data_IF_852060259599
#
_entry.id   IF_852060259599
#
_cell.length_a   1.000
_cell.length_b   1.000
_cell.length_c   1.000
_cell.angle_alpha   90.00
_cell.angle_beta   90.00
_cell.angle_gamma   90.00
#
_symmetry.space_group_name_H-M   'P 1'
#
loop_
_entity.id
_entity.type
_entity.pdbx_description
1 polymer ?
#
# COMPACT_ATOMS: atom_id res chain seq x y z
N UNK A 1 3.15 -8.26 -11.10
CA UNK A 1 3.38 -9.79 -11.22
C UNK A 1 3.14 -10.89 -11.98
N UNK A 2 1.78 -10.83 -13.18
CA UNK A 2 1.52 -11.77 -14.02
C UNK A 2 3.17 -11.89 -14.71
N UNK A 3 3.81 -11.11 -15.25
CA UNK A 3 4.95 -11.18 -16.07
C UNK A 3 5.95 -12.39 -15.58
N UNK A 4 6.37 -11.98 -14.00
CA UNK A 4 7.41 -12.82 -13.38
C UNK A 4 6.94 -13.86 -13.07
N UNK A 5 5.17 -14.17 -12.60
CA UNK A 5 4.90 -15.66 -12.54
C UNK A 5 5.25 -16.07 -13.59
N UNK A 6 4.83 -15.92 -14.84
CA UNK A 6 4.95 -16.60 -15.98
C UNK A 6 6.42 -17.03 -16.50
N UNK A 7 7.89 -16.45 -16.26
CA UNK A 7 8.90 -16.77 -16.03
C UNK A 7 9.37 -17.13 -15.14
N UNK A 8 8.93 -17.40 -13.42
CA UNK A 8 9.40 -18.18 -12.86
C UNK A 8 8.60 -19.54 -13.33
N UNK A 9 7.46 -19.54 -13.67
CA UNK A 9 6.91 -20.59 -14.06
C UNK A 9 7.78 -21.84 -14.81
N UNK A 10 7.72 -21.04 -16.24
CA UNK A 10 8.33 -21.14 -17.53
C UNK A 10 9.89 -21.69 -16.97
N UNK A 11 10.72 -20.82 -16.13
CA UNK A 11 12.12 -21.02 -15.89
C UNK A 11 12.20 -22.56 -14.58
N UNK A 12 10.98 -22.52 -13.80
CA UNK A 12 10.84 -23.97 -12.76
C UNK A 12 11.15 -24.96 -13.31
N UNK A 13 10.63 -24.98 -15.29
CA UNK A 13 10.73 -26.44 -16.33
C UNK A 13 11.93 -26.49 -16.45
N UNK A 14 13.11 -25.87 -16.41
CA UNK A 14 14.19 -26.59 -17.34
C UNK A 14 15.29 -26.63 -16.72
N UNK A 15 16.27 -27.26 -16.96
CA UNK A 15 17.86 -27.63 -16.38
C UNK A 15 18.73 -26.67 -15.97
N UNK A 16 18.27 -25.25 -16.22
CA UNK A 16 19.21 -24.16 -15.46
C UNK A 16 18.34 -23.85 -14.31
N UNK A 17 17.40 -24.45 -14.21
CA UNK A 17 16.56 -24.08 -12.85
C UNK A 17 17.33 -25.10 -11.47
N UNK A 18 17.58 -26.33 -11.97
CA UNK A 18 17.92 -27.64 -11.37
C UNK A 18 19.22 -27.07 -10.99
N UNK A 19 19.87 -27.02 -11.84
CA UNK A 19 21.53 -26.52 -11.98
C UNK A 19 21.46 -25.19 -11.17
N UNK A 20 20.90 -24.40 -10.43
CA UNK A 20 20.76 -23.10 -10.06
C UNK A 20 19.99 -23.54 -8.42
N UNK A 21 19.29 -24.45 -8.72
CA UNK A 21 19.17 -25.12 -7.00
C UNK A 21 20.66 -26.14 -6.71
N UNK A 22 21.22 -26.81 -7.56
CA UNK A 22 22.04 -27.53 -7.10
C UNK A 22 23.17 -26.93 -6.09
N UNK A 23 23.52 -25.71 -6.85
CA UNK A 23 24.83 -24.50 -6.56
C UNK A 23 24.62 -24.23 -4.98
N UNK A 24 22.86 -23.83 -4.07
CA UNK A 24 22.45 -23.37 -3.31
C UNK A 24 21.78 -24.96 -2.59
N UNK A 25 22.30 -25.44 -1.96
CA UNK A 25 21.56 -26.54 -1.60
C UNK A 25 20.54 -26.38 -0.18
N UNK A 26 21.05 -25.54 0.68
CA UNK A 26 20.31 -24.84 1.88
C UNK A 26 18.81 -24.32 1.09
N UNK A 27 18.76 -24.17 -0.38
CA UNK A 27 17.27 -23.31 -0.91
C UNK A 27 16.83 -24.85 -1.12
N UNK A 28 15.47 -24.92 -0.43
CA UNK A 28 14.26 -25.78 -0.61
C UNK A 28 13.58 -24.97 -2.25
N UNK A 29 14.57 -25.73 -3.40
CA UNK A 29 13.54 -24.62 -4.34
C UNK A 29 12.49 -25.74 -5.05
N UNK A 30 11.11 -24.86 -5.06
CA UNK A 30 10.04 -25.15 -5.71
C UNK A 30 10.46 -26.22 -7.17
N UNK A 31 10.45 -27.76 -6.90
CA UNK A 31 9.74 -28.35 -8.10
C UNK A 31 8.47 -29.04 -8.91
N UNK A 32 7.85 -28.50 -7.77
CA UNK A 32 6.13 -28.79 -7.59
C UNK A 32 5.39 -27.71 -8.39
N UNK A 33 6.34 -26.92 -8.98
CA UNK A 33 5.51 -26.01 -9.97
C UNK A 33 4.02 -25.14 -9.07
N UNK A 34 4.63 -24.51 -7.62
CA UNK A 34 3.61 -23.98 -6.94
C UNK A 34 3.39 -22.54 -7.12
N UNK A 35 2.17 -22.31 -7.03
CA UNK A 35 1.51 -21.15 -7.59
C UNK A 35 0.87 -20.23 -6.12
N UNK A 36 1.06 -18.61 -6.24
CA UNK A 36 0.34 -17.94 -5.36
C UNK A 36 -0.72 -17.36 -6.25
N UNK A 37 -2.04 -16.69 -5.54
CA UNK A 37 -2.65 -16.14 -6.39
C UNK A 37 -2.82 -14.83 -5.33
N UNK A 38 -2.75 -13.80 -5.83
CA UNK A 38 -2.98 -12.55 -4.78
C UNK A 38 -4.47 -12.24 -5.15
N UNK A 39 -5.42 -12.81 -4.69
CA UNK A 39 -6.82 -12.41 -5.17
C UNK A 39 -6.97 -12.85 -3.41
N UNK A 40 -7.49 -11.51 -3.14
CA UNK A 40 -8.27 -11.72 -2.02
C UNK A 40 -9.90 -12.21 -2.41
N UNK A 41 -10.71 -13.36 -1.55
CA UNK A 41 -11.95 -14.04 -1.76
C UNK A 41 -12.59 -14.24 0.04
N UNK A 42 -14.01 -14.61 -0.43
CA UNK A 42 -14.37 -14.91 1.26
C UNK A 42 -13.97 -15.90 1.48
N UNK A 43 -13.42 -17.13 0.75
CA UNK A 43 -12.38 -18.51 1.43
C UNK A 43 -11.39 -18.05 1.88
N UNK A 44 -10.58 -17.00 1.03
CA UNK A 44 -9.26 -16.70 2.02
C UNK A 44 -9.10 -15.29 2.21
N UNK A 45 -9.34 -14.57 3.17
CA UNK A 45 -9.73 -13.38 3.38
C UNK A 45 -7.97 -12.36 3.58
N UNK A 46 -6.99 -13.55 4.51
CA UNK A 46 -5.85 -13.33 4.59
C UNK A 46 -4.79 -12.73 3.23
N UNK A 47 -5.20 -12.79 2.50
CA UNK A 47 -4.60 -12.86 0.94
C UNK A 47 -5.00 -11.24 0.76
N UNK A 48 -3.77 -10.55 0.32
CA UNK A 48 -4.00 -9.30 -0.01
C UNK A 48 -4.22 -9.30 -1.52
N UNK A 49 -5.64 -8.02 -1.68
CA UNK A 49 -6.07 -7.81 -3.05
C UNK A 49 -4.88 -6.99 -3.78
N UNK A 50 -4.07 -7.56 -4.44
CA UNK A 50 -3.17 -7.18 -5.35
C UNK A 50 -3.27 -7.37 -6.73
N UNK A 51 -3.93 -6.31 -7.95
CA UNK A 51 -3.84 -6.49 -8.99
C UNK A 51 -2.97 -7.14 -9.78
N UNK A 52 -3.48 -8.06 -10.85
CA UNK A 52 -2.12 -8.93 -11.44
C UNK A 52 -1.22 -8.19 -12.12
N UNK A 53 -1.87 -6.69 -12.91
CA UNK A 53 -1.19 -6.23 -13.46
C UNK A 53 -1.12 -5.00 -12.72
N UNK A 54 -0.13 -3.83 -13.10
CA UNK A 54 0.15 -2.60 -12.77
C UNK A 54 -1.11 -1.87 -12.37
N UNK A 55 -1.19 -1.49 -11.29
CA UNK A 55 -2.09 -0.78 -10.51
C UNK A 55 -1.89 0.68 -11.09
N UNK A 56 -3.33 1.21 -11.61
CA UNK A 56 -3.11 2.64 -11.76
C UNK A 56 -3.15 3.72 -10.79
N UNK A 57 -3.29 3.44 -9.70
CA UNK A 57 -3.28 4.42 -8.19
C UNK A 57 -2.78 3.33 -7.25
N UNK A 58 -1.81 3.63 -6.55
CA UNK A 58 -1.23 2.59 -5.56
C UNK A 58 -1.55 3.77 -4.11
N UNK A 59 -1.98 3.27 -3.49
CA UNK A 59 -2.55 3.37 -2.35
C UNK A 59 -1.85 3.48 -0.64
N UNK A 60 -1.22 4.42 -0.14
CA UNK A 60 -0.50 3.95 1.83
C UNK A 60 -0.97 4.12 2.54
N UNK A 61 -1.12 3.03 3.80
CA UNK A 61 -2.24 3.68 4.63
C UNK A 61 -1.03 2.79 5.73
N UNK A 62 -1.09 3.29 6.70
CA UNK A 62 -0.77 2.33 8.56
C UNK A 62 -0.75 1.00 8.14
N UNK A 63 -2.41 0.65 8.46
CA UNK A 63 -3.16 0.04 8.64
C UNK A 63 -3.15 -0.56 10.36
N UNK A 64 -3.07 0.89 11.01
CA UNK A 64 -3.25 0.89 12.50
C UNK A 64 -4.02 1.74 13.09
N UNK A 65 -5.08 1.61 12.60
CA UNK A 65 -6.29 3.22 12.90
C UNK A 65 -7.47 2.32 13.08
N UNK A 66 -7.76 2.30 14.52
CA UNK A 66 -9.11 1.65 14.85
C UNK A 66 -10.15 0.56 13.67
N UNK A 67 -11.40 0.89 13.71
CA UNK A 67 -11.56 0.23 12.52
C UNK A 67 -11.90 1.11 11.29
N UNK A 68 -10.96 1.98 11.40
CA UNK A 68 -10.52 3.01 10.22
C UNK A 68 -9.93 2.06 8.97
N UNK A 69 -8.57 1.80 9.65
CA UNK A 69 -7.99 0.95 8.48
C UNK A 69 -7.29 -0.23 9.62
N UNK A 70 -6.93 -1.08 9.21
CA UNK A 70 -6.46 -2.32 10.42
C UNK A 70 -6.00 -3.35 9.62
N UNK A 71 -4.72 -3.91 10.52
CA UNK A 71 -4.46 -5.83 10.14
C UNK A 71 -4.76 -6.25 11.69
N UNK A 72 -5.57 -7.28 11.14
CA UNK A 72 -6.37 -8.24 12.71
C UNK A 72 -5.88 -9.74 11.95
N UNK A 73 -5.44 -10.65 12.73
CA UNK A 73 -5.21 -12.15 12.32
C UNK A 73 -4.79 -11.98 10.89
N UNK A 74 -3.50 -11.11 10.45
CA UNK A 74 -2.86 -11.07 9.60
C UNK A 74 -4.49 -10.81 8.11
N UNK A 75 -5.27 -9.96 7.90
CA UNK A 75 -6.53 -9.95 7.09
C UNK A 75 -6.25 -7.47 7.55
N UNK A 76 -5.62 -7.56 6.36
CA UNK A 76 -5.75 -5.90 6.20
C UNK A 76 -7.62 -5.85 5.59
N UNK A 77 -8.05 -4.80 6.67
CA UNK A 77 -9.28 -4.53 6.77
C UNK A 77 -10.06 -3.13 7.19
N UNK A 78 -10.62 -2.75 6.96
CA UNK A 78 -11.34 -1.54 7.70
C UNK A 78 -11.99 -0.39 6.72
N UNK A 79 -12.90 0.64 7.04
CA UNK A 79 -13.58 1.42 6.21
C UNK A 79 -13.23 2.13 5.04
N UNK A 80 -11.70 2.35 5.86
CA UNK A 80 -10.97 2.97 4.72
C UNK A 80 -10.89 2.32 3.27
N UNK A 81 -10.55 1.22 3.55
CA UNK A 81 -10.32 0.00 2.37
C UNK A 81 -11.36 -0.13 1.14
N UNK A 82 -12.25 -0.71 2.21
CA UNK A 82 -13.78 -1.13 1.66
C UNK A 82 -14.25 0.24 0.59
N UNK A 83 -14.13 1.12 1.08
CA UNK A 83 -14.87 2.67 0.62
C UNK A 83 -13.53 2.60 -0.68
N UNK A 84 -12.21 2.80 -0.27
CA UNK A 84 -11.36 2.47 -1.58
C UNK A 84 -11.83 1.58 -2.62
N UNK A 85 -11.81 0.16 -2.38
CA UNK A 85 -12.24 -0.49 -3.06
C UNK A 85 -13.75 -0.29 -4.11
N UNK A 86 -14.34 -0.16 -3.51
CA UNK A 86 -15.48 0.47 -4.05
C UNK A 86 -15.49 1.94 -4.88
N UNK A 87 -14.57 3.00 -4.72
CA UNK A 87 -14.63 3.74 -5.34
C UNK A 87 -13.77 3.54 -6.65
N UNK A 88 -12.58 2.64 -6.36
CA UNK A 88 -11.45 1.85 -7.40
C UNK A 88 -12.50 1.60 -8.31
N UNK A 89 -13.17 0.88 -8.23
CA UNK A 89 -14.36 0.16 -9.23
C UNK A 89 -15.02 1.12 -10.22
N UNK A 90 -15.68 1.88 -9.02
CA UNK A 90 -16.90 2.90 -9.64
C UNK A 90 -15.71 3.71 -10.32
N UNK A 91 -14.71 4.27 -10.59
CA UNK A 91 -13.74 5.01 -11.62
C UNK A 91 -13.93 4.43 -12.87
N UNK A 92 -13.60 2.81 -12.36
CA UNK A 92 -12.85 2.12 -13.79
C UNK A 92 -11.48 2.42 -13.37
N UNK A 93 -10.89 2.27 -12.47
CA UNK A 93 -9.29 2.67 -12.31
C UNK A 93 -8.95 1.14 -11.39
N UNK A 94 -7.69 0.69 -11.89
CA UNK A 94 -7.20 -0.63 -10.73
C UNK A 94 -6.54 0.07 -9.80
N UNK A 95 -6.87 0.15 -8.98
CA UNK A 95 -6.19 0.31 -7.29
C UNK A 95 -5.29 -1.05 -6.78
N UNK A 96 -4.09 -0.85 -5.70
CA UNK A 96 -3.48 -1.30 -4.71
C UNK A 96 -3.36 -0.55 -4.04
N UNK A 97 -3.74 -0.98 -2.92
CA UNK A 97 -3.44 -0.57 -0.88
C UNK A 97 -2.06 -1.01 -0.89
N UNK A 98 -1.10 -0.27 -0.28
CA UNK A 98 -0.23 -0.87 0.48
C UNK A 98 -0.05 -0.41 1.76
N UNK A 99 0.72 -1.00 2.70
CA UNK A 99 1.09 -0.64 3.87
C UNK A 99 2.20 0.12 3.67
N UNK A 100 2.42 1.49 4.71
CA UNK A 100 3.50 1.93 4.75
C UNK A 100 3.34 2.40 6.38
N UNK A 101 4.36 2.54 7.09
CA UNK A 101 4.62 3.77 8.79
C UNK A 101 3.71 4.87 8.30
N UNK A 102 2.99 5.55 9.46
CA UNK A 102 2.23 6.69 9.08
C UNK A 102 3.27 7.79 8.97
N UNK A 103 4.70 7.84 9.35
CA UNK A 103 5.72 8.59 9.32
C UNK A 103 5.87 8.56 8.00
N UNK A 104 5.84 7.54 7.19
CA UNK A 104 6.26 8.16 5.87
C UNK A 104 5.32 8.53 5.07
N UNK A 105 3.85 8.51 5.29
CA UNK A 105 2.74 9.73 4.74
C UNK A 105 3.14 11.21 5.55
N UNK A 106 2.90 10.78 7.00
CA UNK A 106 3.26 12.46 7.60
C UNK A 106 4.15 12.27 8.93
N UNK A 107 5.61 12.91 8.94
CA UNK A 107 6.71 12.47 9.96
C UNK A 107 5.71 12.96 11.09
N UNK A 108 6.44 12.28 12.34
CA UNK A 108 6.33 12.68 13.39
C UNK A 108 7.33 13.51 13.92
N UNK A 109 8.23 13.62 13.23
CA UNK A 109 9.51 15.07 13.80
C UNK A 109 10.38 15.46 12.45
N UNK A 110 10.28 16.59 12.49
CA UNK A 110 11.44 17.30 11.44
C UNK A 110 12.19 18.08 12.17
N UNK A 111 12.24 18.65 13.71
CA UNK A 111 13.17 19.50 14.58
C UNK A 111 14.47 18.96 14.37
N UNK A 112 14.57 17.69 14.32
CA UNK A 112 15.71 17.32 14.22
C UNK A 112 16.70 17.50 13.02
N UNK A 113 15.86 17.07 11.93
CA UNK A 113 16.29 16.69 10.47
C UNK A 113 16.79 18.87 9.91
N UNK A 114 16.14 19.64 10.58
CA UNK A 114 16.14 20.61 9.61
C UNK A 114 15.98 22.01 10.88
N UNK A 115 16.62 21.43 12.38
CA UNK A 115 16.56 22.67 13.46
C UNK A 115 15.59 23.12 13.71
N UNK A 116 14.51 23.18 13.28
CA UNK A 116 12.89 23.86 13.61
C UNK A 116 12.63 23.53 15.43
N UNK A 117 12.15 24.11 16.17
CA UNK A 117 11.78 24.11 17.62
C UNK A 117 10.47 23.42 17.89
N UNK A 118 10.26 23.17 17.15
CA UNK A 118 8.92 22.14 17.12
C UNK A 118 8.49 21.14 15.48
N UNK A 119 7.80 20.12 15.79
CA UNK A 119 7.14 19.54 14.57
C UNK A 119 5.64 19.58 14.86
N UNK A 120 4.84 20.83 14.22
CA UNK A 120 3.62 20.66 13.89
C UNK A 120 2.88 19.43 13.27
N UNK A 121 3.73 18.10 12.29
CA UNK A 121 3.26 16.93 11.80
C UNK A 121 2.35 17.48 10.18
N UNK A 122 2.70 18.61 9.74
CA UNK A 122 2.21 19.63 9.19
C UNK A 122 2.87 19.26 7.72
N UNK A 123 4.32 18.25 7.20
CA UNK A 123 4.41 18.59 5.90
C UNK A 123 4.63 16.91 6.14
N UNK A 124 4.39 16.71 4.50
CA UNK A 124 5.06 15.28 4.34
C UNK A 124 5.54 14.82 4.30
N UNK A 125 5.40 13.16 4.70
CA UNK A 125 6.47 12.07 5.07
C UNK A 125 7.35 11.78 3.87
N UNK A 126 8.64 11.06 3.80
CA UNK A 126 9.63 10.60 2.83
C UNK A 126 8.74 10.04 1.97
N UNK A 127 7.62 8.86 2.37
CA UNK A 127 7.55 7.95 1.36
C UNK A 127 6.86 8.44 0.45
N UNK A 128 5.63 9.68 1.11
CA UNK A 128 4.40 10.72 -0.17
C UNK A 128 6.09 11.67 -0.61
N UNK A 129 6.89 12.48 -0.29
CA UNK A 129 8.06 13.53 -0.63
C UNK A 129 8.61 12.70 -2.19
N UNK A 130 8.84 11.16 -2.00
CA UNK A 130 9.38 10.14 -2.64
C UNK A 130 8.94 9.35 -3.48
N UNK A 131 7.66 9.84 -3.38
CA UNK A 131 6.40 8.50 -4.51
C UNK A 131 6.46 7.42 -4.11
N UNK A 132 6.44 6.76 -2.94
CA UNK A 132 6.48 5.36 -2.94
C UNK A 132 5.19 4.90 -3.18
N UNK A 133 4.29 5.71 -3.22
CA UNK A 133 2.93 5.60 -3.70
C UNK A 133 1.73 6.83 -4.32
N UNK A 134 0.79 6.33 -4.88
CA UNK A 134 0.37 8.05 -5.52
C UNK A 134 -0.57 8.84 -4.56
N UNK A 135 -1.18 8.06 -3.31
CA UNK A 135 -2.35 9.08 -2.91
C UNK A 135 -1.98 7.87 -1.48
N UNK A 136 -2.48 8.91 -0.30
CA UNK A 136 -2.96 8.42 1.41
C UNK A 136 -4.48 8.27 1.33
N UNK A 137 -4.70 7.87 2.36
CA UNK A 137 -6.57 7.62 3.12
C UNK A 137 -6.54 8.13 4.78
N UNK A 138 -7.17 8.12 4.84
CA UNK A 138 -7.77 8.45 5.98
C UNK A 138 -7.41 10.03 6.45
N UNK A 139 -6.79 10.94 5.86
CA UNK A 139 -6.28 12.17 6.64
C UNK A 139 -6.99 13.30 6.82
N UNK A 140 -6.59 13.91 7.58
CA UNK A 140 -7.45 15.23 8.26
C UNK A 140 -7.39 16.32 7.53
N UNK A 141 -7.93 17.06 6.95
CA UNK A 141 -7.73 18.05 6.01
C UNK A 141 -7.14 19.26 7.12
N UNK A 142 -6.14 19.88 7.57
CA UNK A 142 -5.49 20.89 7.76
C UNK A 142 -4.94 22.08 7.19
N UNK A 143 -5.35 23.68 7.75
CA UNK A 143 -4.78 24.53 6.93
C UNK A 143 -3.15 24.27 6.63
N UNK A 144 -2.20 23.80 7.45
CA UNK A 144 -1.25 23.49 6.87
C UNK A 144 -0.78 22.57 5.92
N UNK A 145 -1.50 20.82 6.00
CA UNK A 145 -1.39 20.30 4.79
C UNK A 145 -2.20 21.04 3.78
N UNK A 146 -3.09 21.57 3.86
CA UNK A 146 -3.16 22.01 2.46
C UNK A 146 -2.69 23.46 2.00
N UNK A 147 -1.42 23.58 2.57
CA UNK A 147 -0.36 24.30 1.40
C UNK A 147 0.63 23.36 0.65
N UNK A 148 0.48 22.05 1.00
CA UNK A 148 1.34 21.49 1.31
C UNK A 148 1.45 20.08 -0.08
N UNK A 149 -0.10 20.03 -0.18
CA UNK A 149 -0.71 19.00 -0.75
C UNK A 149 -2.30 18.65 -1.20
N UNK A 150 -2.65 18.06 -2.25
CA UNK A 150 -3.83 18.55 -2.51
C UNK A 150 -4.99 17.11 -1.87
N UNK A 151 -6.10 17.65 -1.58
CA UNK A 151 -6.95 17.00 -0.86
C UNK A 151 -8.31 16.45 -1.92
N UNK A 152 -9.29 15.83 -1.63
CA UNK A 152 -10.11 14.82 -2.43
C UNK A 152 -11.40 15.60 -1.33
N UNK A 153 -12.29 15.42 -1.93
CA UNK A 153 -13.48 16.03 -1.03
C UNK A 153 -13.50 14.72 -0.28
N UNK A 154 -14.01 15.01 1.13
CA UNK A 154 -14.17 14.85 2.53
C UNK A 154 -15.00 13.42 2.52
N UNK A 155 -14.90 12.22 2.70
CA UNK A 155 -15.81 11.38 3.06
C UNK A 155 -15.92 10.79 4.68
N UNK A 156 -15.76 11.58 5.37
CA UNK A 156 -16.31 11.86 6.92
C UNK A 156 -16.73 12.97 7.32
N UNK A 157 -17.72 12.73 8.00
CA UNK A 157 -17.98 14.36 8.52
C UNK A 157 -17.82 14.49 9.88
N UNK A 158 -17.81 15.54 10.23
CA UNK A 158 -17.50 15.91 12.04
C UNK A 158 -16.42 17.36 11.89
N UNK A 159 -16.00 17.26 13.17
CA UNK A 159 -14.89 18.56 13.47
C UNK A 159 -13.78 18.18 12.03
N UNK A 160 -13.12 16.92 12.35
CA UNK A 160 -12.49 16.05 11.57
C UNK A 160 -12.70 15.12 10.56
N UNK A 161 -12.71 16.53 9.31
CA UNK A 161 -13.10 15.71 8.14
C UNK A 161 -11.99 15.03 6.91
N UNK A 162 -11.99 13.85 6.77
CA UNK A 162 -11.27 13.01 6.55
C UNK A 162 -10.94 12.99 4.60
N UNK A 163 -9.97 12.99 3.87
CA UNK A 163 -9.88 12.29 2.30
C UNK A 163 -8.66 11.69 2.04
N UNK A 164 -8.94 12.10 0.73
CA UNK A 164 -7.48 11.42 0.13
C UNK A 164 -6.89 12.45 0.00
N UNK A 165 -5.18 12.10 0.04
CA UNK A 165 -3.82 13.21 -0.15
C UNK A 165 -3.11 12.82 -1.47
N UNK A 166 -2.94 13.48 -2.04
CA UNK A 166 -2.46 13.49 -3.35
C UNK A 166 -1.24 14.21 -3.35
N UNK A 167 -0.02 13.73 -3.91
CA UNK A 167 1.16 14.33 -4.80
C UNK A 167 1.43 14.54 -5.91
N UNK A 168 1.04 16.23 -6.04
CA UNK A 168 0.99 16.65 -7.36
C UNK A 168 2.55 16.27 -8.47
#
# INVERSE_FOLDING_TARGET
VAALNRGILAFKATQEYADLCARYPEIRCDFAGTTYINLKTVSHPEIANHPPHRADIVIGTEADFVDHNFIRNGILGGFDLELTQALCALIGRTCSVITVPWQAVWTADFSVKFGWPANHREYPGEGFQRRWFHCTLGTINTIARQQSVAFTSPYTNGTFQAGFVVAD
#
